data_IF_026680106462
#
_entry.id   IF_026680106462
#
_cell.length_a   1.000
_cell.length_b   1.000
_cell.length_c   1.000
_cell.angle_alpha   90.00
_cell.angle_beta   90.00
_cell.angle_gamma   90.00
#
_symmetry.space_group_name_H-M   'P 1'
#
loop_
_entity.id
_entity.type
_entity.pdbx_description
1 polymer ?
#
# COMPACT_ATOMS: atom_id res chain seq x y z
N UNK A 1 -8.40 24.75 59.21
CA UNK A 1 -9.16 24.55 60.40
C UNK A 1 -10.09 25.94 60.29
N UNK A 2 -11.21 25.74 60.80
CA UNK A 2 -12.48 26.71 60.73
C UNK A 2 -12.50 28.08 59.45
N UNK A 3 -13.83 28.56 59.42
CA UNK A 3 -14.33 29.58 58.62
C UNK A 3 -15.16 30.49 59.33
N UNK A 4 -16.30 31.02 58.23
CA UNK A 4 -17.72 31.63 59.30
C UNK A 4 -17.38 32.75 60.27
N UNK A 5 -18.26 33.66 60.49
CA UNK A 5 -19.11 34.53 59.15
C UNK A 5 -18.92 36.10 59.42
N UNK A 6 -19.68 36.96 59.39
CA UNK A 6 -20.93 37.49 59.22
C UNK A 6 -21.15 38.88 59.10
N UNK A 7 -22.68 39.06 58.36
CA UNK A 7 -23.40 40.17 57.84
C UNK A 7 -23.39 41.85 58.28
N UNK A 8 -23.28 42.48 57.46
CA UNK A 8 -24.71 43.48 57.40
C UNK A 8 -24.71 44.30 55.97
N UNK A 9 -25.74 44.67 55.19
CA UNK A 9 -26.48 45.62 55.06
C UNK A 9 -26.50 47.06 55.40
N UNK A 10 -26.67 47.77 54.91
CA UNK A 10 -27.55 48.37 53.43
C UNK A 10 -26.49 49.65 53.17
N UNK A 11 -27.68 50.02 51.84
CA UNK A 11 -29.09 51.14 51.49
C UNK A 11 -29.32 51.20 49.85
N UNK A 12 -30.89 51.20 49.69
CA UNK A 12 -30.72 52.17 48.75
C UNK A 12 -31.86 52.98 48.46
N UNK A 13 -32.10 53.87 47.82
CA UNK A 13 -33.29 54.44 46.63
C UNK A 13 -32.53 55.00 45.41
N UNK A 14 -33.19 54.62 44.16
CA UNK A 14 -34.74 54.22 43.26
C UNK A 14 -35.04 55.94 43.05
N UNK A 15 -35.24 56.35 41.94
CA UNK A 15 -36.19 56.82 41.38
C UNK A 15 -35.98 56.65 39.32
N UNK A 16 -37.20 56.18 38.75
CA UNK A 16 -37.48 57.06 36.93
C UNK A 16 -39.16 57.04 37.40
N UNK A 17 -39.43 57.78 36.32
CA UNK A 17 -39.30 57.29 34.75
C UNK A 17 -39.29 58.43 33.74
N UNK A 18 -39.74 58.01 32.65
CA UNK A 18 -39.86 59.22 31.57
C UNK A 18 -39.92 58.58 30.22
N UNK A 19 -40.85 58.17 29.48
CA UNK A 19 -40.92 58.07 28.38
C UNK A 19 -41.24 59.17 27.07
N UNK A 20 -40.67 59.09 26.09
CA UNK A 20 -41.55 59.52 25.11
C UNK A 20 -40.84 59.80 23.30
N UNK A 21 -41.66 59.11 21.81
CA UNK A 21 -41.34 59.11 21.24
C UNK A 21 -40.37 59.10 20.11
N UNK A 22 -40.75 59.03 18.58
CA UNK A 22 -39.79 58.60 18.04
C UNK A 22 -39.25 59.75 16.53
N UNK A 23 -38.26 59.90 16.02
CA UNK A 23 -38.21 59.72 15.00
C UNK A 23 -36.92 59.74 13.84
N UNK A 24 -36.96 59.71 12.33
CA UNK A 24 -36.34 58.67 11.85
C UNK A 24 -34.95 59.54 11.09
N UNK A 25 -34.17 59.25 12.50
CA UNK A 25 -32.54 59.73 11.92
C UNK A 25 -31.63 59.09 11.02
N UNK A 26 -31.64 59.26 9.66
CA UNK A 26 -30.66 58.32 8.66
C UNK A 26 -29.74 57.64 9.26
N UNK A 27 -29.58 56.36 10.13
CA UNK A 27 -28.18 55.87 10.18
C UNK A 27 -27.73 55.53 8.93
N UNK A 28 -26.16 56.28 8.80
CA UNK A 28 -25.25 55.85 7.77
C UNK A 28 -25.63 54.55 7.96
N UNK A 29 -25.50 54.06 6.52
CA UNK A 29 -24.90 52.65 5.47
C UNK A 29 -23.39 52.80 5.61
N UNK A 30 -22.53 52.69 6.83
CA UNK A 30 -20.96 52.63 6.54
C UNK A 30 -21.55 51.14 6.03
N UNK A 31 -21.06 50.98 4.84
CA UNK A 31 -21.00 49.66 3.91
C UNK A 31 -19.89 48.55 4.77
N UNK A 32 -20.53 47.96 5.87
CA UNK A 32 -19.29 46.64 6.83
C UNK A 32 -19.68 46.19 5.00
N UNK A 33 -18.03 46.18 4.42
CA UNK A 33 -17.34 45.42 3.80
C UNK A 33 -17.44 43.79 4.05
N UNK A 34 -18.45 43.33 3.49
CA UNK A 34 -18.84 41.80 2.60
C UNK A 34 -17.22 41.34 2.92
N UNK A 35 -16.10 41.21 3.82
CA UNK A 35 -15.41 40.88 3.13
C UNK A 35 -15.57 39.38 2.27
N UNK A 36 -15.43 39.37 1.09
CA UNK A 36 -15.25 37.75 0.40
C UNK A 36 -13.53 37.37 1.26
N UNK A 37 -13.90 36.03 1.69
CA UNK A 37 -12.75 35.40 2.38
C UNK A 37 -12.17 34.99 1.15
N UNK A 38 -10.68 35.58 1.80
CA UNK A 38 -9.90 35.83 0.20
C UNK A 38 -9.86 34.27 -0.38
N UNK A 39 -9.01 33.94 -1.24
CA UNK A 39 -9.01 33.08 -1.82
C UNK A 39 -7.92 31.93 -1.44
N UNK A 40 -6.84 32.98 -1.07
CA UNK A 40 -5.92 31.97 0.11
C UNK A 40 -6.65 31.64 1.73
N UNK A 41 -7.15 32.34 2.01
CA UNK A 41 -8.03 31.82 3.33
C UNK A 41 -9.04 30.78 3.24
N UNK A 42 -9.90 30.69 1.86
CA UNK A 42 -10.51 29.39 1.80
C UNK A 42 -9.67 28.29 1.15
N UNK A 43 -8.69 28.48 0.45
CA UNK A 43 -7.59 27.70 -0.23
C UNK A 43 -6.66 27.16 1.54
N UNK A 44 -6.52 27.47 2.77
CA UNK A 44 -6.09 27.33 4.02
C UNK A 44 -7.20 26.75 4.60
N UNK A 45 -8.35 27.75 4.87
CA UNK A 45 -9.33 26.32 5.70
C UNK A 45 -9.81 24.69 4.77
N UNK A 46 -10.00 25.10 3.65
CA UNK A 46 -9.47 23.61 2.89
C UNK A 46 -8.78 22.84 3.00
N UNK A 47 -7.18 23.49 3.65
CA UNK A 47 -6.44 22.20 4.05
C UNK A 47 -5.46 21.94 2.67
N UNK A 48 -5.51 23.06 2.02
CA UNK A 48 -4.50 22.67 0.20
C UNK A 48 -3.48 22.67 0.60
N UNK A 49 -2.61 23.60 1.95
CA UNK A 49 -1.73 23.27 2.08
C UNK A 49 -0.46 22.01 2.73
N UNK A 50 -1.79 21.47 3.14
CA UNK A 50 -1.47 19.95 4.13
C UNK A 50 -1.24 18.88 3.32
N UNK A 51 -2.34 19.33 2.18
CA UNK A 51 -2.48 18.13 0.99
C UNK A 51 -1.68 18.53 0.30
N UNK A 52 -0.98 19.17 -0.28
CA UNK A 52 -0.03 19.86 -1.29
C UNK A 52 1.80 18.99 -0.24
N UNK A 53 1.92 19.09 1.02
CA UNK A 53 2.84 19.37 1.42
C UNK A 53 2.67 17.62 2.05
N UNK A 54 1.90 16.56 2.38
CA UNK A 54 1.73 15.17 2.19
C UNK A 54 2.03 14.04 0.72
N UNK A 55 1.53 15.67 -0.70
CA UNK A 55 1.64 14.59 -1.63
C UNK A 55 3.20 15.41 -1.88
N UNK A 56 3.75 15.74 -1.67
CA UNK A 56 5.50 17.04 -1.84
C UNK A 56 6.16 15.64 -0.83
N UNK A 57 6.15 15.45 0.10
CA UNK A 57 6.42 14.47 1.12
C UNK A 57 6.64 12.95 0.75
N UNK A 58 5.50 13.00 -0.08
CA UNK A 58 5.51 10.78 -1.13
C UNK A 58 6.30 11.43 -2.09
N UNK A 59 6.68 12.47 -2.83
CA UNK A 59 7.39 12.68 -3.85
C UNK A 59 9.05 12.45 -3.45
N UNK A 60 9.06 12.86 -3.05
CA UNK A 60 10.51 12.55 -1.93
C UNK A 60 11.33 11.58 -1.16
N UNK A 61 9.20 10.77 -0.31
CA UNK A 61 10.04 9.19 -0.09
C UNK A 61 9.82 8.36 -1.45
N UNK A 62 8.90 8.21 -2.28
CA UNK A 62 9.08 7.25 -3.53
C UNK A 62 10.17 7.72 -4.23
N UNK A 63 10.63 9.12 -4.54
CA UNK A 63 11.48 9.24 -5.53
C UNK A 63 11.18 8.75 -6.94
N UNK A 64 9.47 8.88 -7.82
CA UNK A 64 8.97 8.59 -8.76
C UNK A 64 9.89 9.00 -9.91
N UNK A 65 10.26 8.48 -11.08
CA UNK A 65 10.87 8.81 -12.25
C UNK A 65 10.11 9.85 -12.68
N UNK A 66 8.95 10.07 -12.79
CA UNK A 66 7.67 11.13 -13.60
C UNK A 66 7.11 12.07 -12.27
N UNK A 67 7.54 12.60 -11.27
CA UNK A 67 7.06 13.31 -10.34
C UNK A 67 5.72 14.22 -10.38
N UNK A 68 5.69 14.49 -12.22
CA UNK A 68 4.27 15.19 -12.26
C UNK A 68 3.40 14.22 -12.59
N UNK A 69 3.35 13.01 -12.94
CA UNK A 69 2.59 12.16 -13.07
C UNK A 69 1.77 11.20 -12.24
N UNK A 70 3.05 11.27 -11.31
CA UNK A 70 2.63 11.05 -9.83
C UNK A 70 1.60 11.50 -8.99
N UNK A 71 1.99 12.67 -9.42
CA UNK A 71 1.15 13.73 -8.39
C UNK A 71 -0.37 13.93 -8.46
N UNK A 72 -0.13 14.13 -10.25
CA UNK A 72 -1.41 13.84 -10.87
C UNK A 72 -2.33 12.61 -10.31
N UNK A 73 -1.58 11.33 -10.51
CA UNK A 73 -2.34 10.19 -10.08
C UNK A 73 -2.41 10.13 -8.09
N UNK A 74 -1.90 11.31 -8.20
CA UNK A 74 -1.91 10.88 -6.71
C UNK A 74 -2.77 11.47 -5.67
N UNK A 75 -3.62 13.31 -6.62
CA UNK A 75 -4.87 13.44 -6.14
C UNK A 75 -5.95 13.22 -6.81
N UNK A 76 -6.03 12.55 -8.05
CA UNK A 76 -7.08 11.16 -8.22
C UNK A 76 -7.01 10.52 -7.31
N UNK A 77 -6.85 10.18 -6.94
CA UNK A 77 -6.88 8.96 -5.42
C UNK A 77 -7.22 9.32 -4.73
N UNK A 78 -6.48 10.31 -4.17
CA UNK A 78 -7.04 11.11 -3.07
C UNK A 78 -8.91 11.30 -2.91
N UNK A 79 -9.38 11.62 -3.65
CA UNK A 79 -11.05 11.51 -3.99
C UNK A 79 -10.86 10.21 -3.19
N UNK A 80 -10.36 8.94 -3.19
CA UNK A 80 -10.97 7.65 -2.24
C UNK A 80 -11.13 8.04 -1.10
N UNK A 81 -10.39 8.94 -0.50
CA UNK A 81 -10.29 9.52 1.34
C UNK A 81 -12.08 9.28 1.41
N UNK A 82 -12.41 8.88 2.37
CA UNK A 82 -13.96 8.42 3.16
C UNK A 82 -15.23 9.86 3.10
N UNK A 83 -16.59 9.86 2.43
CA UNK A 83 -17.22 9.78 2.37
C UNK A 83 -17.76 11.16 3.95
N UNK A 84 -16.85 11.19 4.69
CA UNK A 84 -16.79 11.85 5.86
C UNK A 84 -18.13 13.40 5.56
N UNK A 85 -17.48 14.41 4.80
CA UNK A 85 -17.96 15.60 4.07
C UNK A 85 -18.76 15.46 2.89
N UNK A 86 -19.12 14.26 2.38
CA UNK A 86 -19.55 13.98 1.02
C UNK A 86 -21.12 13.94 0.91
N UNK A 87 -21.75 14.86 1.25
CA UNK A 87 -23.59 14.64 0.72
C UNK A 87 -24.67 13.85 1.03
N UNK A 88 -26.15 14.02 1.08
CA UNK A 88 -27.06 13.35 1.81
C UNK A 88 -27.58 12.33 0.89
N UNK A 89 -26.52 11.28 0.42
CA UNK A 89 -26.91 9.99 0.10
C UNK A 89 -27.31 9.44 0.52
N UNK A 90 -27.62 7.86 0.48
CA UNK A 90 -27.34 6.61 0.89
C UNK A 90 -26.50 6.04 1.50
N UNK A 91 -26.00 5.75 2.73
CA UNK A 91 -24.75 5.09 3.43
C UNK A 91 -24.24 3.88 2.39
N UNK A 92 -23.19 4.06 1.79
CA UNK A 92 -22.90 3.28 0.67
C UNK A 92 -22.70 1.54 1.34
N UNK A 93 -23.38 0.63 0.65
CA UNK A 93 -23.82 -0.85 1.23
C UNK A 93 -22.02 -1.48 1.67
N UNK A 94 -21.93 -2.14 2.90
CA UNK A 94 -21.13 -2.38 3.39
C UNK A 94 -19.54 -3.30 2.35
N UNK A 95 -20.52 -4.12 1.41
CA UNK A 95 -19.35 -4.75 0.43
C UNK A 95 -18.64 -3.60 -0.52
N UNK A 96 -19.41 -2.35 -1.04
CA UNK A 96 -19.18 -0.96 -1.75
C UNK A 96 -17.67 -0.34 -1.40
N UNK A 97 -18.18 -0.21 0.51
CA UNK A 97 -17.33 0.50 1.63
C UNK A 97 -16.09 -0.23 1.65
N UNK A 98 -16.01 -1.45 1.25
CA UNK A 98 -14.58 -2.86 1.92
C UNK A 98 -14.10 -2.66 0.49
N UNK A 99 -14.46 -2.63 -0.69
CA UNK A 99 -13.82 -2.74 -1.91
C UNK A 99 -13.30 -1.36 -2.24
N UNK A 100 -13.95 -0.18 -1.55
CA UNK A 100 -13.09 1.48 -1.59
C UNK A 100 -11.72 1.10 -0.89
N UNK A 101 -12.23 0.38 0.49
CA UNK A 101 -10.95 0.68 1.12
C UNK A 101 -9.95 -0.63 1.24
N UNK A 102 -10.33 -1.64 0.27
CA UNK A 102 -9.19 -2.67 -0.52
C UNK A 102 -8.79 -1.94 -1.82
N UNK A 103 -9.10 -0.80 -2.57
CA UNK A 103 -8.44 0.39 -3.39
C UNK A 103 -7.94 0.79 -2.92
N UNK A 104 -8.09 1.78 -1.57
CA UNK A 104 -7.53 2.36 -1.15
C UNK A 104 -6.21 2.06 -0.74
N UNK A 105 -6.09 1.42 0.20
CA UNK A 105 -4.99 0.21 1.44
C UNK A 105 -3.86 0.16 -0.37
N UNK A 106 -4.31 -0.96 -1.58
CA UNK A 106 -3.49 -1.40 -2.74
C UNK A 106 -2.76 -0.34 -3.29
N UNK A 107 -3.86 0.93 -3.12
CA UNK A 107 -2.86 2.49 -4.13
C UNK A 107 -1.72 2.67 -3.20
N UNK A 108 -1.92 2.72 -1.42
CA UNK A 108 -1.10 2.89 -0.66
C UNK A 108 -0.09 2.28 -1.02
N UNK A 109 -0.39 0.93 -0.62
CA UNK A 109 1.22 0.00 -0.90
C UNK A 109 2.04 0.00 -2.55
N UNK A 110 1.04 0.65 -3.31
CA UNK A 110 2.29 1.20 -4.93
C UNK A 110 2.45 2.14 -4.54
N UNK A 111 2.46 3.07 -4.22
CA UNK A 111 3.32 4.32 -3.83
C UNK A 111 4.81 4.72 -3.75
N UNK A 112 5.08 3.32 -3.13
CA UNK A 112 6.80 3.14 -3.12
C UNK A 112 7.61 1.85 -3.58
N UNK A 113 8.54 1.68 -4.01
CA UNK A 113 8.97 0.13 -4.43
C UNK A 113 9.13 -0.38 -3.48
N UNK A 114 8.79 -1.49 -3.68
CA UNK A 114 9.25 -2.50 -2.08
C UNK A 114 10.75 -2.18 -1.28
N UNK A 115 11.91 -1.95 -1.71
CA UNK A 115 13.22 -1.71 -1.53
C UNK A 115 13.41 -0.93 -1.01
N UNK A 116 12.31 -0.13 -1.06
CA UNK A 116 12.40 1.55 -0.21
C UNK A 116 11.71 1.58 0.96
N UNK A 117 12.56 0.79 1.42
CA UNK A 117 11.88 0.33 3.19
C UNK A 117 11.53 1.11 4.22
N UNK A 118 11.71 2.16 3.69
CA UNK A 118 11.04 2.89 5.40
C UNK A 118 9.61 3.80 4.18
N UNK A 119 9.68 4.18 3.17
CA UNK A 119 8.80 4.56 2.78
C UNK A 119 7.59 3.56 2.29
N UNK A 120 7.94 2.47 1.78
CA UNK A 120 7.20 1.21 1.99
C UNK A 120 6.60 0.95 3.09
N UNK A 121 7.57 0.84 4.56
CA UNK A 121 6.75 0.27 5.35
C UNK A 121 5.92 1.45 6.24
N UNK A 122 6.08 2.94 5.66
CA UNK A 122 5.14 3.98 6.17
C UNK A 122 3.73 3.34 5.63
N UNK A 123 3.86 3.13 3.91
CA UNK A 123 2.28 2.74 2.81
C UNK A 123 1.97 1.73 3.66
N UNK A 124 2.60 0.37 4.21
CA UNK A 124 2.05 -0.57 4.37
C UNK A 124 1.43 0.42 5.71
N UNK A 125 1.78 0.64 6.83
CA UNK A 125 0.95 1.02 7.79
C UNK A 125 -0.04 1.86 7.77
N UNK A 126 -0.20 2.79 6.64
CA UNK A 126 -1.18 3.83 6.44
C UNK A 126 -2.49 2.50 5.74
N UNK A 127 -2.13 1.65 4.77
CA UNK A 127 -2.88 0.65 4.42
C UNK A 127 -3.21 -0.56 5.60
N UNK A 128 -2.98 -0.91 6.40
CA UNK A 128 -3.16 -1.77 7.72
C UNK A 128 -4.46 -0.60 8.70
N UNK A 129 -4.26 -0.21 8.86
CA UNK A 129 -5.04 1.64 9.60
C UNK A 129 -6.28 1.28 8.63
N UNK A 130 -6.11 1.35 7.66
CA UNK A 130 -7.30 2.08 6.43
C UNK A 130 -8.06 0.60 6.16
N UNK A 131 -7.75 -0.09 6.73
CA UNK A 131 -8.63 -1.67 6.55
C UNK A 131 -9.28 -2.05 7.60
N UNK A 132 -8.09 -2.17 8.61
CA UNK A 132 -8.63 -2.14 10.44
C UNK A 132 -9.97 -1.05 10.81
N UNK A 133 -9.47 0.05 10.49
CA UNK A 133 -10.79 0.83 10.34
C UNK A 133 -12.25 0.66 10.59
N UNK A 134 -12.93 0.49 11.59
CA UNK A 134 -14.07 -0.38 11.52
C UNK A 134 -14.79 1.23 11.53
N UNK A 135 -16.23 0.28 11.06
CA UNK A 135 -17.39 1.17 11.33
C UNK A 135 -18.00 1.48 12.81
N UNK A 136 -18.79 2.50 12.83
CA UNK A 136 -19.44 3.13 14.07
C UNK A 136 -20.12 1.72 15.11
N UNK A 137 -20.26 0.62 14.73
CA UNK A 137 -20.35 -0.23 15.68
C UNK A 137 -19.33 -1.83 15.49
N UNK A 138 -18.28 -1.75 14.93
CA UNK A 138 -17.53 -3.06 15.09
C UNK A 138 -16.28 -2.83 15.16
N UNK A 139 -15.67 -3.80 16.41
CA UNK A 139 -14.02 -3.61 16.95
C UNK A 139 -13.08 -2.65 15.89
N UNK A 140 -12.22 -1.98 15.94
CA UNK A 140 -11.03 -2.03 15.37
C UNK A 140 -9.93 -3.13 14.86
N UNK A 141 -9.57 -3.48 13.78
CA UNK A 141 -9.22 -4.45 13.25
C UNK A 141 -8.90 -4.99 12.29
N UNK A 142 -8.25 -5.79 11.51
CA UNK A 142 -8.31 -6.60 10.20
C UNK A 142 -8.76 -7.74 10.45
N UNK A 143 -9.31 -8.60 9.64
CA UNK A 143 -9.95 -9.89 9.65
C UNK A 143 -9.09 -10.88 8.48
N UNK A 144 -9.06 -12.04 8.67
CA UNK A 144 -7.72 -12.81 7.91
C UNK A 144 -8.60 -13.19 6.60
N UNK A 145 -10.25 -12.90 6.29
CA UNK A 145 -11.03 -12.82 5.16
C UNK A 145 -10.54 -10.90 4.51
N UNK A 146 -10.56 -10.19 4.65
CA UNK A 146 -9.96 -8.85 4.38
C UNK A 146 -8.56 -8.93 4.10
N UNK A 147 -7.67 -9.54 4.58
CA UNK A 147 -6.22 -9.67 4.37
C UNK A 147 -5.64 -10.51 3.28
N UNK A 148 -6.76 -11.78 3.88
CA UNK A 148 -6.51 -12.97 2.41
C UNK A 148 -6.80 -12.11 1.32
N UNK A 149 -7.88 -11.44 0.82
CA UNK A 149 -8.50 -10.49 -0.42
C UNK A 149 -7.84 -9.79 -1.00
N UNK A 150 -7.02 -9.09 0.03
CA UNK A 150 -5.94 -7.96 -0.75
C UNK A 150 -4.49 -8.96 -0.79
N UNK A 151 -3.99 -9.94 -0.88
CA UNK A 151 -3.13 -10.65 -1.28
C UNK A 151 -3.66 -11.63 -2.46
N UNK A 152 -4.78 -11.65 -2.76
CA UNK A 152 -4.89 -12.37 -3.74
C UNK A 152 -4.74 -10.95 -4.41
N UNK A 153 -5.52 -9.85 -4.52
CA UNK A 153 -5.82 -8.84 -5.23
C UNK A 153 -3.92 -7.73 -5.86
N UNK A 154 -3.18 -8.28 -4.80
CA UNK A 154 -2.17 -7.72 -5.20
C UNK A 154 -1.57 -8.43 -6.38
N UNK A 155 -1.52 -9.93 -6.20
CA UNK A 155 -1.06 -11.13 -6.88
C UNK A 155 -1.48 -10.76 -8.53
N UNK A 156 -2.88 -10.85 -8.24
CA UNK A 156 -3.78 -10.74 -9.75
C UNK A 156 -3.69 -9.88 -10.58
N UNK A 157 -3.42 -8.47 -9.84
CA UNK A 157 -3.24 -7.25 -10.26
C UNK A 157 -2.00 -7.23 -11.00
N UNK A 158 -0.94 -7.90 -10.53
CA UNK A 158 0.83 -8.44 -10.73
C UNK A 158 1.05 -8.99 -11.89
N UNK A 159 -0.04 -9.43 -12.43
CA UNK A 159 0.04 -10.30 -13.76
C UNK A 159 0.64 -11.76 -13.69
N UNK A 160 0.85 -12.26 -12.15
CA UNK A 160 1.88 -13.45 -12.22
C UNK A 160 0.34 -14.68 -12.28
N UNK A 161 1.13 -15.69 -12.74
CA UNK A 161 0.02 -16.74 -13.00
C UNK A 161 -0.70 -18.09 -11.84
N UNK A 162 -1.69 -17.89 -11.82
CA UNK A 162 -2.48 -18.13 -10.05
C UNK A 162 -1.76 -19.49 -9.87
N UNK A 163 -1.19 -20.58 -10.88
CA UNK A 163 -0.45 -22.08 -10.43
C UNK A 163 0.83 -21.22 -9.59
N UNK A 164 1.65 -20.54 -10.17
CA UNK A 164 2.78 -19.53 -9.55
C UNK A 164 2.24 -18.73 -8.42
N UNK A 165 1.32 -18.39 -7.86
CA UNK A 165 0.91 -17.65 -6.74
C UNK A 165 0.33 -18.44 -5.73
N UNK A 166 -0.78 -19.30 -6.36
CA UNK A 166 -1.38 -20.48 -5.23
C UNK A 166 -0.78 -20.50 -4.07
N UNK A 167 0.34 -21.52 -4.77
CA UNK A 167 1.62 -22.20 -3.65
C UNK A 167 2.08 -20.61 -2.45
N UNK A 168 2.17 -20.23 -2.48
CA UNK A 168 2.09 -18.56 -1.83
C UNK A 168 1.18 -18.23 -1.23
N UNK A 169 0.01 -18.27 -1.81
CA UNK A 169 -1.39 -18.22 -0.41
C UNK A 169 -1.53 -18.76 0.35
N UNK A 170 -1.49 -20.26 0.06
CA UNK A 170 -1.50 -21.39 0.89
C UNK A 170 -0.58 -21.53 1.93
N UNK A 171 0.23 -20.78 2.31
CA UNK A 171 1.04 -20.11 3.16
C UNK A 171 0.93 -19.19 4.16
N UNK A 172 0.17 -18.29 3.64
CA UNK A 172 0.91 -16.88 4.36
C UNK A 172 -0.86 -16.48 4.19
N UNK A 173 -1.90 -16.92 3.83
CA UNK A 173 -3.49 -16.50 4.19
C UNK A 173 -3.53 -17.05 5.39
N UNK A 174 -4.48 -15.82 6.21
CA UNK A 174 -4.71 -16.67 7.55
C UNK A 174 -6.67 -17.02 7.14
N UNK A 175 -7.22 -17.74 8.33
CA UNK A 175 -8.34 -18.44 8.44
C UNK A 175 -9.51 -17.00 8.37
N UNK A 176 -10.44 -16.89 7.65
CA UNK A 176 -11.49 -15.67 7.80
C UNK A 176 -12.13 -14.91 8.84
N UNK A 177 -11.68 -15.84 9.77
CA UNK A 177 -12.20 -15.11 11.52
C UNK A 177 -11.12 -14.71 11.94
N UNK A 178 -9.86 -15.14 11.98
CA UNK A 178 -8.16 -14.75 12.59
C UNK A 178 -8.30 -13.36 12.36
N UNK A 179 -7.51 -12.85 13.63
CA UNK A 179 -7.24 -11.07 13.61
C UNK A 179 -6.06 -11.34 13.45
N UNK A 180 -5.45 -9.93 12.15
CA UNK A 180 -4.24 -10.69 11.57
C UNK A 180 -3.58 -9.21 12.03
N UNK A 181 -2.23 -9.23 12.59
CA UNK A 181 -1.49 -8.52 13.24
C UNK A 181 -0.31 -7.50 12.50
N UNK A 182 -0.43 -6.35 12.64
CA UNK A 182 0.64 -5.73 11.57
C UNK A 182 1.81 -5.98 11.12
N UNK A 183 2.21 -6.76 12.30
CA UNK A 183 4.06 -7.72 11.47
C UNK A 183 3.77 -8.86 9.71
N UNK A 184 2.25 -9.34 10.70
CA UNK A 184 2.21 -10.84 9.88
C UNK A 184 1.60 -10.10 8.45
N UNK A 185 0.49 -8.46 8.34
CA UNK A 185 0.37 -8.13 7.42
C UNK A 185 1.38 -7.64 6.57
N UNK A 186 2.82 -7.14 6.98
CA UNK A 186 3.43 -6.36 6.72
C UNK A 186 4.80 -7.96 6.17
N UNK A 187 4.62 -8.87 6.82
CA UNK A 187 5.28 -9.40 6.14
C UNK A 187 4.20 -10.21 4.80
N UNK A 188 3.14 -10.68 4.88
CA UNK A 188 2.47 -10.94 3.72
C UNK A 188 2.35 -9.77 3.08
N UNK A 189 2.49 -8.72 2.88
CA UNK A 189 2.75 -7.43 1.64
C UNK A 189 3.69 -7.70 1.18
N UNK A 190 4.74 -7.25 1.88
CA UNK A 190 6.54 -8.01 0.88
C UNK A 190 6.71 -8.57 0.32
N UNK A 191 6.24 -10.37 0.69
CA UNK A 191 6.19 -11.79 0.13
C UNK A 191 5.49 -11.57 -1.25
N UNK A 192 4.23 -10.94 -1.38
CA UNK A 192 3.52 -10.82 -2.52
C UNK A 192 4.33 -9.75 -3.51
N UNK A 193 4.74 -8.60 -2.92
CA UNK A 193 5.68 -7.41 -4.20
C UNK A 193 7.04 -7.83 -4.23
N UNK A 194 7.52 -9.04 -3.37
CA UNK A 194 9.32 -9.56 -3.89
C UNK A 194 8.91 -11.11 -4.70
N UNK A 195 7.92 -11.49 -4.12
CA UNK A 195 7.64 -12.94 -5.26
C UNK A 195 6.76 -12.32 -6.82
N UNK A 196 6.32 -10.91 -6.73
CA UNK A 196 6.31 -10.11 -8.21
C UNK A 196 7.33 -10.10 -9.17
N UNK A 197 7.96 -9.17 -8.41
CA UNK A 197 9.31 -8.84 -8.91
C UNK A 197 10.44 -10.22 -9.16
N UNK A 198 9.89 -11.07 -8.42
CA UNK A 198 10.66 -12.27 -8.72
C UNK A 198 10.40 -12.91 -9.79
N UNK A 199 9.05 -13.18 -10.25
CA UNK A 199 8.35 -13.90 -11.38
C UNK A 199 8.81 -13.09 -12.47
N UNK A 200 8.32 -11.77 -12.44
CA UNK A 200 9.00 -10.71 -13.70
C UNK A 200 10.04 -11.40 -13.95
N UNK A 201 11.37 -10.98 -12.78
CA UNK A 201 12.71 -10.99 -13.76
C UNK A 201 12.88 -12.49 -13.95
N UNK A 202 11.86 -13.40 -13.56
CA UNK A 202 12.23 -14.79 -14.04
C UNK A 202 11.78 -15.24 -14.98
N UNK A 203 10.91 -14.26 -15.48
CA UNK A 203 10.59 -14.34 -16.81
C UNK A 203 11.42 -13.58 -18.03
N UNK A 204 11.59 -12.71 -17.26
CA UNK A 204 12.84 -11.84 -18.50
C UNK A 204 13.94 -12.71 -18.78
N UNK A 205 14.35 -13.75 -17.62
CA UNK A 205 15.45 -14.43 -17.77
C UNK A 205 14.86 -15.52 -18.66
N UNK A 206 13.57 -16.08 -18.83
CA UNK A 206 13.41 -17.27 -19.82
C UNK A 206 13.37 -16.42 -21.33
N UNK A 207 12.50 -15.24 -21.57
CA UNK A 207 12.68 -14.32 -22.71
C UNK A 207 13.89 -14.45 -23.26
N UNK A 208 15.17 -14.66 -22.78
CA UNK A 208 16.43 -14.78 -23.31
C UNK A 208 16.85 -16.06 -23.34
N UNK A 209 16.36 -17.41 -23.08
CA UNK A 209 16.47 -19.08 -23.34
C UNK A 209 15.17 -19.41 -24.76
N UNK A 210 14.45 -18.81 -24.74
CA UNK A 210 13.48 -19.63 -25.97
C UNK A 210 13.89 -19.18 -27.08
N UNK A 211 13.19 -20.67 -27.82
CA UNK A 211 13.67 -20.27 -29.24
C UNK A 211 12.34 -19.55 -30.02
N UNK A 212 12.59 -18.67 -30.62
CA UNK A 212 11.63 -17.63 -30.79
C UNK A 212 10.20 -18.15 -31.99
N UNK A 213 10.73 -19.27 -32.30
CA UNK A 213 10.12 -19.86 -33.77
C UNK A 213 9.11 -21.07 -33.09
N UNK A 214 9.26 -21.36 -31.36
CA UNK A 214 8.44 -23.05 -30.76
C UNK A 214 8.20 -22.01 -29.35
N UNK A 215 8.63 -20.97 -28.78
CA UNK A 215 8.22 -20.06 -27.43
C UNK A 215 8.65 -21.19 -26.59
N UNK A 216 9.64 -22.25 -26.73
CA UNK A 216 10.46 -23.03 -25.41
C UNK A 216 11.95 -22.88 -25.56
N UNK A 217 12.11 -23.30 -24.38
CA UNK A 217 13.46 -23.46 -24.10
C UNK A 217 14.46 -24.92 -23.74
N UNK A 218 15.53 -24.97 -24.16
CA UNK A 218 16.42 -26.35 -24.19
C UNK A 218 16.19 -26.21 -22.70
N UNK A 219 15.62 -27.71 -22.25
CA UNK A 219 15.08 -27.84 -20.97
C UNK A 219 16.22 -27.87 -20.17
N UNK A 220 17.64 -28.36 -20.62
CA UNK A 220 19.19 -28.29 -20.30
C UNK A 220 19.54 -27.06 -19.53
N UNK A 221 19.34 -25.96 -20.49
CA UNK A 221 19.26 -24.77 -21.04
C UNK A 221 18.78 -23.86 -19.09
N UNK A 222 17.74 -24.27 -19.45
CA UNK A 222 16.53 -23.83 -18.45
C UNK A 222 16.53 -23.93 -16.79
N UNK A 223 17.22 -25.11 -17.02
CA UNK A 223 17.22 -25.62 -15.77
C UNK A 223 18.71 -25.35 -15.05
N UNK A 224 19.84 -25.23 -15.97
CA UNK A 224 20.94 -24.95 -15.50
C UNK A 224 20.93 -23.41 -15.01
N UNK A 225 19.53 -22.33 -15.60
CA UNK A 225 19.46 -21.44 -14.93
C UNK A 225 18.48 -21.41 -13.35
N UNK A 226 17.74 -22.32 -13.17
CA UNK A 226 16.93 -22.45 -12.45
C UNK A 226 18.02 -23.38 -11.15
N UNK A 227 19.37 -24.12 -11.15
CA UNK A 227 19.88 -24.72 -10.47
C UNK A 227 21.23 -23.49 -9.87
N UNK A 228 20.96 -22.35 -10.77
CA UNK A 228 22.32 -21.18 -10.78
C UNK A 228 21.44 -20.05 -9.74
N UNK A 229 19.79 -20.19 -9.81
CA UNK A 229 19.04 -19.25 -9.29
C UNK A 229 18.70 -20.20 -7.84
N UNK A 230 18.68 -21.09 -7.36
CA UNK A 230 18.47 -22.05 -6.64
C UNK A 230 20.05 -21.85 -5.43
N UNK A 231 21.08 -22.12 -5.92
CA UNK A 231 22.31 -21.60 -5.22
C UNK A 231 22.83 -20.13 -5.24
N UNK A 232 22.41 -19.45 -5.66
CA UNK A 232 22.44 -17.83 -5.28
C UNK A 232 21.06 -17.68 -3.86
N UNK A 233 20.00 -18.13 -4.02
CA UNK A 233 19.43 -18.23 -2.92
C UNK A 233 19.74 -18.82 -2.23
N UNK A 234 21.15 -19.54 -1.55
CA UNK A 234 21.63 -20.86 -1.17
C UNK A 234 22.50 -20.61 -0.15
N UNK A 235 23.01 -19.88 0.55
CA UNK A 235 23.83 -20.12 2.03
C UNK A 235 23.18 -19.18 2.71
N UNK A 236 21.94 -18.89 2.90
CA UNK A 236 21.38 -17.91 4.16
C UNK A 236 20.41 -18.27 4.69
N UNK A 237 20.87 -18.45 6.60
CA UNK A 237 20.17 -19.23 7.61
C UNK A 237 18.47 -19.28 6.98
N UNK A 238 17.45 -20.14 7.75
CA UNK A 238 16.53 -19.97 7.57
C UNK A 238 15.68 -18.79 8.09
N UNK A 239 15.82 -18.06 8.91
CA UNK A 239 15.81 -16.74 9.49
C UNK A 239 15.90 -15.52 9.32
N UNK A 240 16.06 -15.21 8.35
CA UNK A 240 16.34 -13.46 7.97
C UNK A 240 15.12 -13.53 7.02
N UNK A 241 15.26 -12.20 7.02
CA UNK A 241 14.08 -11.43 6.09
C UNK A 241 14.70 -11.37 4.45
N UNK A 242 13.04 -11.17 3.78
CA UNK A 242 13.13 -10.87 2.51
C UNK A 242 14.16 -10.19 1.81
N UNK A 243 14.93 -9.04 2.23
CA UNK A 243 16.07 -8.27 1.87
C UNK A 243 17.22 -8.94 1.11
N UNK A 244 16.89 -10.27 1.54
CA UNK A 244 18.40 -10.89 1.44
C UNK A 244 17.84 -11.78 -0.12
N UNK A 245 16.78 -11.24 -0.69
CA UNK A 245 16.50 -11.57 -2.38
C UNK A 245 17.75 -10.58 -2.86
N UNK A 246 18.14 -9.56 -2.40
CA UNK A 246 18.66 -8.69 -3.20
C UNK A 246 20.79 -9.14 -3.11
N UNK A 247 21.13 -9.92 -1.98
CA UNK A 247 22.02 -10.58 -1.63
C UNK A 247 22.18 -11.61 -2.77
N UNK A 248 20.71 -12.16 -3.21
CA UNK A 248 21.11 -13.27 -4.28
C UNK A 248 21.42 -12.53 -5.43
N UNK A 249 20.66 -11.61 -5.91
CA UNK A 249 21.04 -10.80 -6.91
C UNK A 249 22.72 -10.93 -7.20
N UNK A 250 23.64 -10.42 -5.96
CA UNK A 250 25.02 -10.42 -6.60
C UNK A 250 25.31 -12.04 -6.59
N UNK A 251 24.88 -12.70 -5.88
CA UNK A 251 25.73 -13.66 -6.63
C UNK A 251 25.02 -15.22 -7.88
N UNK A 252 24.22 -14.11 -8.00
CA UNK A 252 24.01 -14.36 -10.36
C UNK A 252 24.32 -13.66 -10.97
N UNK A 253 25.81 -13.58 -10.25
CA UNK A 253 27.03 -12.57 -11.03
C UNK A 253 27.07 -13.68 -12.83
N UNK A 254 26.86 -12.13 -13.89
CA UNK A 254 26.96 -12.85 -15.20
C UNK A 254 27.73 -13.55 -15.53
N UNK A 255 29.69 -14.24 -15.19
CA UNK A 255 30.33 -14.97 -15.49
C UNK A 255 29.33 -16.64 -14.96
N UNK A 256 29.03 -16.57 -13.81
CA UNK A 256 28.48 -17.68 -12.66
C UNK A 256 27.03 -17.91 -14.00
N UNK A 257 26.42 -17.29 -14.36
CA UNK A 257 25.45 -17.88 -15.23
C UNK A 257 25.36 -17.95 -16.65
N UNK A 258 26.50 -17.50 -17.17
CA UNK A 258 26.72 -17.87 -18.32
C UNK A 258 27.81 -19.01 -18.34
N UNK A 259 28.44 -19.49 -17.37
CA UNK A 259 29.69 -21.02 -17.49
C UNK A 259 28.92 -22.15 -16.47
N UNK A 260 27.52 -21.81 -16.19
CA UNK A 260 26.03 -23.05 -16.51
C UNK A 260 25.14 -22.95 -17.27
N UNK A 261 25.43 -22.21 -18.57
CA UNK A 261 24.68 -21.95 -19.69
C UNK A 261 25.74 -22.90 -20.67
N UNK A 262 26.88 -22.29 -20.84
CA UNK A 262 27.90 -23.29 -21.52
C UNK A 262 28.49 -24.63 -21.62
N UNK A 263 27.91 -24.83 -20.27
CA UNK A 263 27.74 -26.20 -19.97
C UNK A 263 26.70 -27.32 -20.16
N UNK A 264 25.66 -26.46 -19.69
CA UNK A 264 24.44 -26.94 -20.77
C UNK A 264 24.28 -27.09 -21.93
N UNK A 265 24.49 -25.65 -22.53
CA UNK A 265 24.80 -26.37 -24.37
C UNK A 265 25.85 -27.13 -24.92
N UNK A 266 26.67 -27.65 -24.19
CA UNK A 266 27.69 -28.37 -24.53
C UNK A 266 27.20 -29.89 -24.21
N UNK A 267 26.46 -30.00 -24.37
CA UNK A 267 25.72 -31.42 -23.71
C UNK A 267 25.60 -32.64 -25.11
N UNK A 268 26.12 -32.93 -24.93
CA UNK A 268 25.56 -34.15 -26.59
C UNK A 268 24.25 -34.86 -26.96
N UNK A 269 23.41 -34.84 -25.93
CA UNK A 269 22.55 -35.39 -25.86
C UNK A 269 21.38 -34.50 -26.25
N UNK A 270 20.10 -35.26 -26.86
CA UNK A 270 18.87 -34.66 -27.41
C UNK A 270 17.85 -34.24 -26.05
N UNK A 271 17.58 -32.93 -25.83
CA UNK A 271 16.56 -32.59 -24.55
C UNK A 271 15.43 -32.67 -25.37
N UNK A 272 14.38 -32.92 -24.00
CA UNK A 272 13.03 -32.37 -23.89
C UNK A 272 12.91 -30.60 -24.59
N UNK A 273 11.95 -30.29 -24.53
CA UNK A 273 11.47 -28.71 -24.58
C UNK A 273 11.47 -28.00 -23.17
N UNK A 274 11.47 -26.97 -22.10
CA UNK A 274 11.23 -26.41 -21.33
C UNK A 274 10.29 -25.43 -21.62
N UNK A 275 8.60 -25.03 -21.15
CA UNK A 275 7.46 -24.49 -21.45
C UNK A 275 7.86 -23.12 -20.30
N UNK A 276 7.51 -21.82 -20.58
CA UNK A 276 7.59 -20.71 -19.41
C UNK A 276 6.99 -20.96 -18.31
N UNK A 277 5.65 -21.91 -18.75
CA UNK A 277 5.01 -22.13 -17.35
C UNK A 277 5.93 -22.98 -16.38
N UNK A 278 6.17 -23.87 -16.92
CA UNK A 278 7.20 -25.16 -16.40
C UNK A 278 7.86 -24.47 -15.43
N UNK A 279 9.12 -23.27 -16.14
CA UNK A 279 10.08 -22.24 -15.89
C UNK A 279 9.69 -21.10 -14.80
N UNK A 280 8.65 -20.95 -14.90
CA UNK A 280 8.09 -19.87 -13.50
C UNK A 280 7.79 -20.80 -12.79
N UNK A 281 6.94 -21.88 -12.40
CA UNK A 281 6.75 -22.59 -11.69
C UNK A 281 7.55 -23.28 -10.87
N UNK A 282 8.52 -23.90 -11.59
CA UNK A 282 9.79 -24.15 -10.95
C UNK A 282 10.31 -22.98 -10.05
N UNK A 283 10.73 -22.05 -10.67
CA UNK A 283 11.48 -20.93 -10.03
C UNK A 283 10.54 -19.99 -8.92
N UNK A 284 9.31 -19.96 -9.02
CA UNK A 284 8.55 -19.73 -7.77
C UNK A 284 8.83 -20.32 -6.82
N UNK A 285 8.53 -21.58 -6.75
CA UNK A 285 8.77 -23.11 -5.64
C UNK A 285 10.30 -22.61 -5.40
N UNK A 286 11.51 -22.17 -5.89
CA UNK A 286 12.46 -22.00 -4.92
C UNK A 286 12.46 -20.64 -4.61
N UNK A 287 11.11 -19.61 -4.78
CA UNK A 287 11.66 -18.55 -3.77
C UNK A 287 10.09 -18.85 -2.48
N UNK A 288 9.40 -19.57 -2.56
CA UNK A 288 8.22 -20.22 -1.71
C UNK A 288 8.95 -20.87 -0.74
N UNK A 289 9.84 -21.81 -1.07
CA UNK A 289 10.48 -22.79 -0.35
C UNK A 289 11.24 -22.27 0.91
N UNK A 290 11.41 -20.92 0.78
CA UNK A 290 12.01 -20.23 1.62
C UNK A 290 11.16 -19.23 2.54
N UNK A 291 9.78 -19.20 1.98
CA UNK A 291 8.82 -18.56 2.93
C UNK A 291 7.83 -19.37 4.13
N UNK A 292 8.25 -19.02 4.87
CA UNK A 292 7.37 -19.29 6.02
C UNK A 292 5.95 -19.43 6.42
N UNK A 293 5.82 -20.56 6.58
CA UNK A 293 4.14 -20.36 7.13
C UNK A 293 3.88 -19.29 7.79
N UNK A 294 2.90 -18.38 7.90
CA UNK A 294 2.34 -17.60 8.61
C UNK A 294 1.19 -17.92 9.68
N UNK A 295 -0.52 -18.49 9.21
CA UNK A 295 -1.00 -18.95 9.75
C UNK A 295 -0.79 -20.50 9.03
#
# INVERSE_FOLDING_TARGET
MAAVEKRRQAVAPAAAPAANFTDNGRVSMSRGATAAESEEDFLRQVGVTEMLRAALLKVLEARPEEPIAFLAHYFENMGLRSPANGGAGEPPGQLLLQQQRLGRALWHLRLAHHSQRTAFNNNVSVAYECLSASGRKKKPGLDGRTYSELLKRICRDGGAPEEVVAPLLRKIQCRDHEAVPLDIFRAGMLTCFVLLEFVARASALFQLLEDPGLAVADRRVGQAVLDTLEGALGTGDRAAAPARYLEAGSRLGPDSLAQALDRAAGGRRPSSPMARQEFLEKAAALFIAKVKPVC
#
